data_IF_848504756168
#
_entry.id   IF_848504756168
#
_cell.length_a   1.000
_cell.length_b   1.000
_cell.length_c   1.000
_cell.angle_alpha   90.00
_cell.angle_beta   90.00
_cell.angle_gamma   90.00
#
_symmetry.space_group_name_H-M   'P 1'
#
loop_
_entity.id
_entity.type
_entity.pdbx_description
1 polymer ?
#
# COMPACT_ATOMS: atom_id res chain seq x y z
N UNK A 1 -34.29 -11.98 4.44
CA UNK A 1 -33.82 -10.28 5.25
C UNK A 1 -32.62 -11.29 4.93
N UNK A 2 -31.70 -11.33 3.94
CA UNK A 2 -30.50 -11.98 3.70
C UNK A 2 -29.63 -10.55 2.84
N UNK A 3 -30.19 -9.84 1.58
CA UNK A 3 -29.25 -8.93 1.07
C UNK A 3 -29.13 -7.32 1.41
N UNK A 4 -30.00 -7.34 2.44
CA UNK A 4 -29.40 -6.11 2.83
C UNK A 4 -28.71 -6.12 4.29
N UNK A 5 -28.69 -7.01 4.98
CA UNK A 5 -27.29 -7.24 5.97
C UNK A 5 -25.86 -7.37 5.03
N UNK A 6 -26.51 -8.38 3.98
CA UNK A 6 -25.13 -8.32 3.50
C UNK A 6 -24.59 -7.11 2.73
N UNK A 7 -25.48 -6.27 2.00
CA UNK A 7 -25.07 -4.87 1.77
C UNK A 7 -24.84 -4.23 2.81
N UNK A 8 -24.98 -4.11 3.68
CA UNK A 8 -24.29 -3.57 5.03
C UNK A 8 -23.40 -3.64 5.83
N UNK A 9 -22.39 -5.33 5.21
CA UNK A 9 -21.51 -5.51 5.63
C UNK A 9 -20.51 -5.28 4.27
N UNK A 10 -20.98 -5.00 3.36
CA UNK A 10 -20.41 -4.76 2.19
C UNK A 10 -19.67 -3.37 2.66
N UNK A 11 -20.78 -2.87 2.86
CA UNK A 11 -20.66 -1.29 3.07
C UNK A 11 -20.33 -0.52 4.12
N UNK A 12 -19.86 -1.63 5.33
CA UNK A 12 -18.64 -1.27 6.55
C UNK A 12 -17.50 -1.92 5.91
N UNK A 13 -16.89 -2.74 6.17
CA UNK A 13 -15.81 -3.61 4.67
C UNK A 13 -15.14 -2.57 3.99
N UNK A 14 -16.09 -2.22 3.01
CA UNK A 14 -15.65 -1.20 1.70
C UNK A 14 -15.07 -0.07 2.50
N UNK A 15 -15.72 0.67 3.31
CA UNK A 15 -15.56 2.30 3.85
C UNK A 15 -14.53 2.35 4.65
N UNK A 16 -14.65 1.16 5.54
CA UNK A 16 -13.25 0.97 6.52
C UNK A 16 -11.94 0.95 6.00
N UNK A 17 -12.17 -0.01 4.76
CA UNK A 17 -10.69 -0.29 3.85
C UNK A 17 -10.86 1.01 3.06
N UNK A 18 -11.58 1.62 2.48
CA UNK A 18 -11.04 2.80 2.01
C UNK A 18 -10.34 3.95 2.71
N UNK A 19 -11.07 3.89 3.78
CA UNK A 19 -10.68 4.75 5.05
C UNK A 19 -9.00 4.64 5.23
N UNK A 20 -8.84 3.47 5.69
CA UNK A 20 -7.14 2.63 5.89
C UNK A 20 -6.34 2.55 4.45
N UNK A 21 -6.81 2.61 3.19
CA UNK A 21 -6.12 2.97 2.28
C UNK A 21 -5.30 4.80 2.25
N UNK A 22 -6.97 4.99 2.75
CA UNK A 22 -6.15 6.73 2.45
C UNK A 22 -5.62 7.21 3.66
N UNK A 23 -5.50 6.51 4.76
CA UNK A 23 -4.69 6.88 6.08
C UNK A 23 -3.21 5.99 5.67
N UNK A 24 -3.46 5.09 5.29
CA UNK A 24 -1.94 4.12 4.66
C UNK A 24 -1.30 5.79 3.70
N UNK A 25 -1.43 5.95 2.42
CA UNK A 25 -1.35 7.05 1.93
C UNK A 25 -0.58 7.84 2.44
N UNK A 26 -1.67 8.44 3.17
CA UNK A 26 -1.10 9.44 3.80
C UNK A 26 0.02 9.47 5.15
N UNK A 27 0.15 8.43 5.63
CA UNK A 27 1.17 8.10 6.58
C UNK A 27 2.52 7.71 5.96
N UNK A 28 2.37 6.93 4.52
CA UNK A 28 3.37 6.75 3.37
C UNK A 28 4.12 7.83 2.70
N UNK A 29 2.73 9.08 2.54
CA UNK A 29 4.01 10.09 1.86
C UNK A 29 4.24 11.03 3.31
N UNK A 30 4.11 11.16 4.12
CA UNK A 30 4.82 11.49 5.39
C UNK A 30 6.22 11.36 5.79
N UNK A 31 5.88 9.91 5.45
CA UNK A 31 7.66 8.84 5.85
C UNK A 31 8.17 9.02 5.00
N UNK A 32 7.78 9.06 3.54
CA UNK A 32 8.51 9.71 2.09
C UNK A 32 9.12 10.83 2.13
N UNK A 33 9.92 10.87 1.84
CA UNK A 33 10.91 12.29 2.17
C UNK A 33 10.51 13.47 0.86
N UNK A 34 9.81 12.57 -0.35
CA UNK A 34 9.45 13.76 -1.65
C UNK A 34 7.89 13.58 -1.71
N UNK A 35 7.36 14.41 -2.19
CA UNK A 35 5.77 14.67 -1.96
C UNK A 35 5.60 14.36 -3.78
N UNK A 36 5.45 12.86 -3.35
CA UNK A 36 4.89 11.88 -4.53
C UNK A 36 3.82 12.44 -5.06
N UNK A 37 2.70 13.15 -4.47
CA UNK A 37 1.76 13.36 -5.17
C UNK A 37 1.98 14.90 -6.08
N UNK A 38 3.33 15.69 -5.85
CA UNK A 38 3.42 16.94 -6.97
C UNK A 38 4.56 16.82 -7.46
N UNK A 39 4.95 15.33 -7.30
CA UNK A 39 6.28 14.53 -8.77
C UNK A 39 4.73 14.08 -10.17
N UNK A 40 4.61 13.93 -9.19
CA UNK A 40 2.95 12.97 -10.32
C UNK A 40 2.27 14.40 -10.71
N UNK A 41 1.59 15.39 -10.27
CA UNK A 41 1.55 15.82 -10.85
C UNK A 41 2.45 16.91 -11.63
N UNK A 42 3.36 16.84 -11.53
CA UNK A 42 5.08 17.31 -12.50
C UNK A 42 4.89 16.34 -13.66
N UNK A 43 4.12 15.16 -14.24
CA UNK A 43 4.28 14.49 -15.16
C UNK A 43 5.95 13.37 -14.72
N UNK A 44 5.61 13.13 -13.44
CA UNK A 44 7.20 12.38 -13.37
C UNK A 44 6.45 10.81 -13.23
N UNK A 45 6.38 10.16 -14.23
CA UNK A 45 6.25 8.83 -14.42
C UNK A 45 6.64 8.14 -13.65
N UNK A 46 8.07 8.11 -13.04
CA UNK A 46 8.53 7.27 -12.06
C UNK A 46 8.04 6.97 -10.52
N UNK A 47 7.90 8.71 -10.42
CA UNK A 47 6.49 8.67 -9.08
C UNK A 47 5.62 8.16 -9.22
N UNK A 48 5.19 7.98 -10.29
CA UNK A 48 3.51 7.59 -10.68
C UNK A 48 3.52 5.91 -10.58
N UNK A 49 4.71 5.23 -10.99
CA UNK A 49 5.13 4.10 -10.82
C UNK A 49 5.09 3.47 -9.22
N UNK A 50 5.92 4.28 -8.68
CA UNK A 50 6.28 3.02 -7.97
C UNK A 50 5.57 4.05 -6.51
N UNK A 51 4.50 5.13 -6.64
CA UNK A 51 3.29 5.19 -5.68
C UNK A 51 2.02 4.31 -6.11
N UNK A 52 2.00 4.12 -7.37
CA UNK A 52 1.04 2.80 -7.83
C UNK A 52 1.12 1.47 -7.34
N UNK A 53 2.55 1.09 -7.23
CA UNK A 53 2.82 -0.25 -7.07
C UNK A 53 2.72 -0.56 -5.25
N UNK A 54 3.33 0.76 -4.86
CA UNK A 54 3.19 1.05 -3.07
C UNK A 54 1.24 0.88 -2.92
N UNK A 55 0.91 1.42 -3.82
CA UNK A 55 -1.03 1.58 -3.71
C UNK A 55 -1.30 -0.02 -3.52
N UNK A 56 -1.13 -0.90 -4.76
CA UNK A 56 -1.42 -2.38 -5.15
C UNK A 56 -0.68 -2.87 -3.83
N UNK A 57 0.17 -3.08 -3.14
CA UNK A 57 0.81 -3.39 -2.44
C UNK A 57 -0.11 -3.61 -0.85
N UNK A 58 -0.72 -2.54 -0.57
CA UNK A 58 -1.61 -2.58 0.69
C UNK A 58 -2.46 -2.99 0.38
N UNK A 59 -3.59 -2.78 -0.72
CA UNK A 59 -4.56 -2.98 -1.24
C UNK A 59 -4.72 -4.70 -0.67
N UNK A 60 -3.43 -5.49 -1.54
CA UNK A 60 -3.63 -6.62 -1.52
C UNK A 60 -3.55 -7.46 -0.08
N UNK A 61 -3.14 -7.21 1.24
CA UNK A 61 -2.65 -7.99 1.98
C UNK A 61 -4.03 -7.51 3.15
N UNK A 62 -5.07 -6.26 2.66
CA UNK A 62 -5.81 -5.50 3.52
C UNK A 62 -7.23 -6.46 2.66
N UNK A 63 -7.16 -6.75 1.35
CA UNK A 63 -8.49 -7.82 0.87
C UNK A 63 -8.39 -8.93 1.63
N UNK A 64 -7.16 -9.74 1.55
CA UNK A 64 -6.94 -10.93 2.23
C UNK A 64 -7.42 -10.91 3.71
N UNK A 65 -6.89 -10.01 4.80
CA UNK A 65 -7.35 -9.44 6.02
C UNK A 65 -9.07 -9.26 5.96
N UNK A 66 -9.84 -8.75 4.97
CA UNK A 66 -10.67 -8.26 4.87
C UNK A 66 -11.36 -9.73 4.80
N UNK A 67 -11.23 -11.13 3.80
CA UNK A 67 -11.91 -11.96 3.69
C UNK A 67 -12.02 -13.44 5.09
N UNK A 68 -10.56 -12.86 5.53
CA UNK A 68 -10.07 -13.74 6.93
C UNK A 68 -10.32 -13.46 8.34
N UNK A 69 -10.70 -11.95 8.20
CA UNK A 69 -10.89 -11.25 9.59
C UNK A 69 -12.12 -11.57 10.04
N UNK A 70 -12.37 -11.89 11.31
CA UNK A 70 -13.84 -12.71 11.92
C UNK A 70 -14.33 -11.19 12.25
N UNK A 71 -13.96 -10.13 12.68
CA UNK A 71 -14.12 -9.28 13.17
C UNK A 71 -13.45 -7.83 12.99
N UNK A 72 -14.09 -6.52 12.55
CA UNK A 72 -13.67 -5.09 12.78
C UNK A 72 -12.50 -4.90 13.26
N UNK A 73 -12.24 -4.80 14.43
CA UNK A 73 -10.87 -4.74 15.26
C UNK A 73 -9.60 -5.88 14.69
N UNK A 74 -9.64 -6.73 14.19
CA UNK A 74 -9.09 -7.87 13.71
C UNK A 74 -8.74 -7.29 12.61
N UNK A 75 -9.19 -6.39 11.60
CA UNK A 75 -9.25 -5.68 10.30
C UNK A 75 -8.50 -4.91 10.12
N UNK A 76 -8.58 -4.40 11.49
CA UNK A 76 -7.13 -2.67 11.92
C UNK A 76 -5.72 -3.27 12.47
N UNK A 77 -6.03 -4.89 12.90
CA UNK A 77 -4.96 -5.01 13.10
C UNK A 77 -4.07 -5.45 12.12
N UNK A 78 -4.89 -6.39 11.45
CA UNK A 78 -3.81 -6.30 10.19
C UNK A 78 -3.51 -5.72 9.05
N UNK A 79 -3.89 -4.54 8.53
CA UNK A 79 -4.23 -3.49 7.99
C UNK A 79 -2.67 -2.50 8.50
N UNK A 80 -3.18 -2.35 9.86
CA UNK A 80 -1.60 -2.40 10.78
C UNK A 80 -0.28 -2.77 10.24
N UNK A 81 -0.18 -4.09 10.89
CA UNK A 81 0.60 -5.17 9.91
C UNK A 81 1.54 -4.92 8.65
N UNK A 82 0.02 -4.83 8.04
CA UNK A 82 0.17 -4.55 6.60
C UNK A 82 1.51 -3.42 6.23
N UNK A 83 1.04 -2.09 6.47
CA UNK A 83 1.79 -0.46 6.70
C UNK A 83 3.01 -1.35 6.82
N UNK A 84 3.33 -1.69 8.36
CA UNK A 84 4.65 -2.05 9.06
C UNK A 84 5.58 -2.58 7.90
N UNK A 85 4.67 -3.85 7.20
CA UNK A 85 5.90 -4.50 6.17
C UNK A 85 5.56 -3.77 4.61
N UNK A 86 4.68 -2.87 4.59
CA UNK A 86 5.49 -2.12 3.81
C UNK A 86 6.21 -1.16 3.76
N UNK A 87 6.36 -0.46 5.19
CA UNK A 87 7.49 0.68 5.19
C UNK A 87 8.96 -0.46 5.69
N UNK A 88 8.81 -1.69 5.79
CA UNK A 88 9.78 -2.31 5.89
C UNK A 88 10.65 -2.74 4.34
N UNK A 89 9.71 -3.36 3.62
CA UNK A 89 9.82 -3.28 1.80
C UNK A 89 10.90 -2.34 1.64
N UNK A 90 10.11 -0.93 1.70
CA UNK A 90 10.20 0.15 1.61
C UNK A 90 11.57 0.52 1.99
N UNK A 91 12.03 0.43 3.26
CA UNK A 91 13.61 0.77 3.63
C UNK A 91 14.59 -0.48 3.48
N UNK A 92 13.92 -1.61 2.93
CA UNK A 92 15.14 -2.36 2.30
C UNK A 92 15.58 -1.90 0.93
N UNK A 93 14.35 -1.72 0.15
CA UNK A 93 14.97 -1.17 -1.54
C UNK A 93 15.62 0.04 -1.33
N UNK A 94 15.23 0.71 0.32
CA UNK A 94 15.94 2.22 0.15
C UNK A 94 17.26 1.90 0.77
N UNK A 95 17.54 0.90 1.09
CA UNK A 95 19.16 0.51 1.94
C UNK A 95 19.89 -0.34 0.45
N UNK A 96 19.12 -0.77 -0.69
CA UNK A 96 19.71 -1.31 -1.44
C UNK A 96 20.15 -0.20 -2.80
N UNK A 97 19.05 0.42 -2.45
CA UNK A 97 19.06 1.96 -3.27
C UNK A 97 18.92 3.22 -2.85
N UNK A 98 20.32 3.20 -1.75
CA UNK A 98 19.96 5.08 -0.80
C UNK A 98 19.41 6.17 -1.55
N UNK A 99 20.29 6.27 -3.04
CA UNK A 99 19.58 7.45 -3.31
C UNK A 99 18.36 7.26 -4.45
N UNK A 100 17.28 6.20 -4.03
CA UNK A 100 15.80 6.23 -4.71
C UNK A 100 15.61 7.23 -4.84
N UNK A 101 14.91 8.15 -3.78
CA UNK A 101 14.14 9.14 -4.02
C UNK A 101 14.77 9.73 -4.63
N UNK A 102 16.00 10.51 -4.86
CA UNK A 102 16.46 11.25 -5.57
C UNK A 102 16.30 10.88 -6.89
N UNK A 103 16.55 9.58 -7.69
CA UNK A 103 16.67 9.24 -9.22
C UNK A 103 15.23 9.12 -9.29
N UNK A 104 14.04 9.36 -8.46
CA UNK A 104 12.26 9.09 -8.87
C UNK A 104 12.65 10.81 -9.05
N UNK A 105 12.78 11.62 -8.25
CA UNK A 105 12.77 13.00 -8.12
C UNK A 105 13.25 13.40 -10.10
N UNK A 106 14.64 12.78 -9.62
CA UNK A 106 14.95 13.37 -11.77
C UNK A 106 14.49 11.89 -12.70
N UNK A 107 13.26 11.86 -12.65
CA UNK A 107 12.18 10.93 -13.89
C UNK A 107 13.21 9.62 -14.19
N UNK A 108 13.84 9.22 -12.89
CA UNK A 108 14.38 7.77 -13.73
C UNK A 108 13.44 6.55 -13.41
N UNK A 109 12.72 6.15 -14.62
CA UNK A 109 11.39 5.20 -14.55
C UNK A 109 12.25 4.31 -14.16
N UNK A 110 13.25 3.39 -14.05
CA UNK A 110 13.72 2.22 -13.32
C UNK A 110 13.57 2.29 -12.59
N UNK A 111 13.86 3.35 -11.60
CA UNK A 111 13.98 3.14 -10.29
C UNK A 111 13.02 3.08 -9.47
N UNK A 112 11.85 3.82 -10.28
CA UNK A 112 10.33 3.96 -9.56
C UNK A 112 9.48 3.10 -9.93
N UNK A 113 9.74 2.24 -11.10
CA UNK A 113 8.97 0.72 -11.35
C UNK A 113 9.61 -0.58 -10.72
N UNK A 114 11.10 -0.49 -10.53
CA UNK A 114 11.76 -1.56 -9.55
C UNK A 114 11.10 -1.50 -7.81
N UNK A 115 11.18 0.14 -7.41
CA UNK A 115 10.52 0.26 -5.88
C UNK A 115 8.95 -0.11 -6.08
N UNK A 116 8.13 0.04 -7.12
CA UNK A 116 6.94 -0.29 -7.12
C UNK A 116 6.69 -1.77 -7.32
N UNK A 117 7.14 -2.39 -8.26
CA UNK A 117 7.20 -3.50 -8.61
C UNK A 117 7.27 -4.62 -7.06
N UNK A 118 8.89 -3.93 -6.29
CA UNK A 118 9.38 -4.87 -5.50
C UNK A 118 8.14 -4.71 -4.00
N UNK A 119 7.70 -3.29 -3.98
CA UNK A 119 6.47 -3.33 -3.22
C UNK A 119 5.23 -4.97 -3.29
N UNK A 120 4.70 -4.59 -5.00
CA UNK A 120 3.58 -4.99 -5.26
C UNK A 120 4.09 -6.54 -4.56
N UNK A 121 5.31 -7.00 -4.99
CA UNK A 121 5.93 -8.37 -5.28
C UNK A 121 5.79 -8.60 -3.32
N UNK A 122 5.90 -7.84 -2.16
CA UNK A 122 5.94 -8.04 -0.73
C UNK A 122 4.63 -7.80 -0.47
N UNK A 123 3.79 -7.28 -0.34
CA UNK A 123 2.07 -7.40 -0.62
C UNK A 123 1.14 -8.66 -0.67
N UNK A 124 2.01 -8.88 -2.05
CA UNK A 124 1.55 -10.63 -2.50
C UNK A 124 1.96 -11.75 -1.52
N UNK A 125 3.31 -11.11 -0.92
CA UNK A 125 3.30 -12.03 0.10
C UNK A 125 2.87 -11.80 1.36
N UNK A 126 3.03 -10.63 1.70
CA UNK A 126 2.17 -10.00 3.53
C UNK A 126 0.89 -11.09 3.09
N UNK A 127 0.24 -10.78 1.62
CA UNK A 127 -1.25 -11.73 1.50
C UNK A 127 -1.00 -12.99 1.94
N UNK A 128 -0.40 -13.68 1.31
CA UNK A 128 0.20 -14.80 1.58
C UNK A 128 0.48 -15.63 2.50
N UNK A 129 0.96 -14.45 3.60
CA UNK A 129 1.46 -14.67 5.31
C UNK A 129 -0.57 -14.87 5.75
N UNK A 130 -1.14 -14.06 5.14
CA UNK A 130 -2.41 -13.87 6.59
C UNK A 130 -3.70 -14.74 6.20
N UNK A 131 -3.39 -15.76 5.02
CA UNK A 131 -4.31 -16.95 5.11
C UNK A 131 -4.33 -17.79 5.93
N UNK A 132 -3.28 -18.01 6.87
CA UNK A 132 -2.51 -19.12 8.03
C UNK A 132 -3.20 -18.69 9.36
#
# INVERSE_FOLDING_TARGET
MHILDALLAFCAYFFIGAAMVIVFLFIYSKITPHNEWQLIKNNNTAASLAFSGTLLDYVIPLSSAAINSVSIPDYFAWGGIALVIQLLIYGCVRLYMPTLSEKIIHHNVAAGLFMGTAALAGGIFNAACMTW
#
